data_IF_642782843824
#
_entry.id   IF_642782843824
#
_cell.length_a   1.000
_cell.length_b   1.000
_cell.length_c   1.000
_cell.angle_alpha   90.00
_cell.angle_beta   90.00
_cell.angle_gamma   90.00
#
_symmetry.space_group_name_H-M   'P 1'
#
loop_
_entity.id
_entity.type
_entity.pdbx_description
1 polymer ?
#
# COMPACT_ATOMS: atom_id res chain seq x y z
N UNK A 1 8.03 -0.94 -59.14
CA UNK A 1 7.62 0.14 -57.67
C UNK A 1 7.69 -1.04 -56.63
N UNK A 2 8.61 -0.77 -55.58
CA UNK A 2 8.63 -1.31 -54.23
C UNK A 2 8.06 -0.68 -53.40
N UNK A 3 6.58 -1.00 -52.85
CA UNK A 3 6.42 -0.01 -51.81
C UNK A 3 6.77 -0.91 -50.53
N UNK A 4 8.06 0.06 -50.12
CA UNK A 4 8.43 -0.37 -48.94
C UNK A 4 7.01 -0.12 -47.25
N UNK A 5 6.49 -1.10 -47.10
CA UNK A 5 5.69 -0.97 -46.03
C UNK A 5 6.70 -0.78 -44.92
N UNK A 6 7.15 0.32 -44.49
CA UNK A 6 7.29 0.33 -43.18
C UNK A 6 6.14 -0.03 -41.76
N UNK A 7 6.49 -1.51 -42.12
CA UNK A 7 5.65 -1.31 -40.25
C UNK A 7 6.17 -1.05 -39.10
N UNK A 8 5.93 0.04 -39.03
CA UNK A 8 5.86 0.43 -37.36
C UNK A 8 5.48 -0.41 -36.39
N UNK A 9 6.13 -1.44 -35.76
CA UNK A 9 6.08 -2.00 -34.63
C UNK A 9 6.02 -0.84 -33.61
N UNK A 10 4.96 -0.61 -32.90
CA UNK A 10 4.85 0.40 -31.55
C UNK A 10 5.09 -0.64 -30.67
N UNK A 11 6.39 -0.81 -30.31
CA UNK A 11 6.54 -1.59 -28.65
C UNK A 11 5.75 -0.47 -28.24
N UNK A 12 4.60 -0.75 -27.56
CA UNK A 12 3.79 -0.51 -26.22
C UNK A 12 4.84 -1.22 -25.04
N UNK A 13 5.97 -0.64 -24.60
CA UNK A 13 6.74 -0.47 -23.33
C UNK A 13 5.54 -0.42 -22.38
N UNK A 14 5.37 -0.92 -21.74
CA UNK A 14 4.54 -1.44 -20.22
C UNK A 14 5.38 -1.04 -19.24
N UNK A 15 5.70 -0.02 -19.53
CA UNK A 15 6.55 0.80 -18.10
C UNK A 15 5.36 0.50 -16.88
N UNK A 16 5.56 -0.86 -16.47
CA UNK A 16 4.87 -0.99 -15.21
C UNK A 16 6.43 -0.51 -14.15
N UNK A 17 6.35 0.41 -13.71
CA UNK A 17 7.05 1.10 -12.61
C UNK A 17 7.61 0.41 -11.51
N UNK A 18 8.84 -0.61 -11.31
CA UNK A 18 9.00 -1.66 -10.14
C UNK A 18 9.19 -0.52 -9.11
N UNK A 19 8.67 -1.12 -8.31
CA UNK A 19 9.00 -0.23 -6.43
C UNK A 19 10.29 -0.81 -6.37
N UNK A 20 11.08 0.03 -5.85
CA UNK A 20 12.95 -0.13 -5.55
C UNK A 20 12.48 -0.33 -3.99
N UNK A 21 13.52 -1.20 -3.83
CA UNK A 21 13.99 -1.30 -1.85
C UNK A 21 13.73 0.03 -1.14
N UNK A 22 14.91 0.98 -1.61
CA UNK A 22 14.71 2.28 -1.32
C UNK A 22 13.68 3.31 -1.28
N UNK A 23 12.95 2.78 -1.71
CA UNK A 23 11.16 3.32 -1.94
C UNK A 23 10.89 2.93 -0.73
N UNK A 24 10.68 1.53 -0.17
CA UNK A 24 9.87 1.28 0.86
C UNK A 24 9.69 2.47 1.99
N UNK A 25 11.01 3.11 2.70
CA UNK A 25 10.63 4.46 3.54
C UNK A 25 9.61 5.38 3.28
N UNK A 26 8.90 5.09 1.93
CA UNK A 26 7.46 5.88 1.88
C UNK A 26 6.71 5.25 2.23
N UNK A 27 6.05 3.84 3.00
CA UNK A 27 5.89 3.07 3.56
C UNK A 27 5.14 3.97 5.22
N UNK A 28 6.14 4.94 5.90
CA UNK A 28 6.41 5.42 7.07
C UNK A 28 5.15 6.19 6.96
N UNK A 29 4.41 6.21 8.23
CA UNK A 29 3.60 7.18 8.65
C UNK A 29 1.79 6.68 8.88
N UNK A 30 1.33 7.33 8.41
CA UNK A 30 -0.22 6.98 8.62
C UNK A 30 -1.08 7.15 7.58
N UNK A 31 -2.12 6.25 7.06
CA UNK A 31 -2.94 5.86 5.84
C UNK A 31 -3.82 5.50 6.39
N UNK A 32 -4.74 5.88 5.31
CA UNK A 32 -6.67 5.68 5.43
C UNK A 32 -6.91 4.50 4.27
N UNK A 33 -7.91 4.06 4.17
CA UNK A 33 -8.07 3.11 3.38
C UNK A 33 -9.08 3.75 2.39
N UNK A 34 -8.90 3.72 0.95
CA UNK A 34 -10.03 4.42 0.25
C UNK A 34 -10.26 4.10 -0.50
N UNK A 35 -9.90 2.62 -1.06
CA UNK A 35 -10.79 1.59 -2.03
C UNK A 35 -10.53 0.56 -1.80
N UNK A 36 -11.15 -0.86 -1.91
CA UNK A 36 -11.27 -2.20 -1.96
C UNK A 36 -11.82 -2.85 -2.93
N UNK A 37 -10.55 -3.42 -3.96
CA UNK A 37 -11.48 -3.97 -5.38
C UNK A 37 -11.07 -5.50 -5.29
N UNK A 38 -12.21 -5.68 -5.37
CA UNK A 38 -12.48 -7.62 -5.18
C UNK A 38 -12.01 -7.97 -6.72
N UNK A 39 -11.92 -9.53 -6.20
CA UNK A 39 -11.28 -10.74 -7.96
C UNK A 39 -12.12 -10.28 -8.69
N UNK A 40 -13.27 -10.09 -8.75
CA UNK A 40 -14.49 -9.37 -10.04
C UNK A 40 -14.14 -8.10 -10.60
N UNK A 41 -14.04 -7.49 -10.28
CA UNK A 41 -12.99 -6.01 -10.23
C UNK A 41 -13.87 -5.07 -9.82
N UNK A 42 -15.31 -5.45 -8.49
CA UNK A 42 -16.04 -4.75 -8.29
C UNK A 42 -15.52 -3.88 -7.40
N UNK A 43 -16.15 -2.79 -7.02
CA UNK A 43 -14.82 -1.80 -5.70
C UNK A 43 -16.16 -1.77 -4.60
N UNK A 44 -15.63 -1.09 -3.57
CA UNK A 44 -16.25 -0.41 -2.39
C UNK A 44 -15.25 0.35 -2.24
N UNK A 45 -15.65 1.59 -2.19
CA UNK A 45 -14.59 3.39 -1.01
C UNK A 45 -15.76 3.75 -0.05
N UNK A 46 -14.01 3.79 0.35
CA UNK A 46 -14.35 4.55 1.81
C UNK A 46 -14.46 6.23 1.73
N UNK A 47 -15.08 6.79 2.02
CA UNK A 47 -14.93 8.23 2.31
C UNK A 47 -14.57 8.71 3.71
N UNK A 48 -15.01 8.21 4.51
CA UNK A 48 -14.91 8.39 6.36
C UNK A 48 -14.34 7.45 7.01
N UNK A 49 -13.06 7.51 7.70
CA UNK A 49 -12.59 6.32 8.39
C UNK A 49 -12.49 6.93 10.09
N UNK A 50 -12.83 6.02 11.10
CA UNK A 50 -12.70 6.42 12.47
C UNK A 50 -11.41 5.48 12.88
N UNK A 51 -10.32 5.39 11.65
CA UNK A 51 -9.15 4.32 11.93
C UNK A 51 -8.01 4.54 10.92
N UNK A 52 -7.14 4.66 11.28
CA UNK A 52 -5.80 4.87 10.26
C UNK A 52 -5.05 3.89 10.80
N UNK A 53 -3.86 3.24 9.49
CA UNK A 53 -3.31 2.29 9.80
C UNK A 53 -2.06 3.51 10.19
N UNK A 54 -0.74 2.90 10.97
CA UNK A 54 0.55 3.66 11.06
C UNK A 54 1.05 2.21 10.30
N UNK A 55 2.22 2.83 9.91
CA UNK A 55 2.95 1.65 9.32
C UNK A 55 4.36 2.72 9.81
N UNK A 56 5.26 1.75 10.51
CA UNK A 56 6.72 1.83 11.08
C UNK A 56 7.76 0.85 10.24
N UNK A 57 8.60 1.14 9.46
CA UNK A 57 9.66 -0.03 8.88
C UNK A 57 10.98 0.96 9.06
N UNK A 58 11.58 -0.19 9.35
CA UNK A 58 13.46 0.20 9.66
C UNK A 58 13.73 -1.38 8.52
N UNK A 59 14.71 -0.39 7.74
CA UNK A 59 14.90 -1.53 6.30
C UNK A 59 13.90 -2.94 6.21
N UNK A 60 13.64 -3.73 6.41
CA UNK A 60 12.83 -4.77 5.72
C UNK A 60 12.20 -5.37 6.85
N UNK A 61 12.45 -4.40 8.73
CA UNK A 61 11.49 -4.90 9.58
C UNK A 61 10.19 -3.89 9.94
N UNK A 62 9.29 -4.24 10.60
CA UNK A 62 8.70 -3.20 11.16
C UNK A 62 7.41 -3.74 11.79
N UNK A 63 6.30 -2.80 12.22
CA UNK A 63 4.72 -3.28 11.95
C UNK A 63 4.05 -2.00 11.80
N UNK A 64 2.39 -2.27 11.97
CA UNK A 64 1.49 -1.78 11.10
C UNK A 64 0.88 -1.59 12.59
N UNK A 65 0.20 -0.40 12.98
CA UNK A 65 -0.57 -0.63 14.19
C UNK A 65 -2.05 0.04 13.58
N UNK A 66 -3.31 -0.13 14.35
CA UNK A 66 -4.72 0.87 13.88
C UNK A 66 -4.48 2.27 15.05
N UNK A 67 -4.80 3.18 14.71
CA UNK A 67 -5.17 4.09 15.44
C UNK A 67 -6.41 5.11 15.19
N UNK A 68 -6.46 6.19 16.46
CA UNK A 68 -8.04 6.41 16.56
C UNK A 68 -7.68 7.69 15.97
N UNK A 69 -7.16 8.83 14.73
CA UNK A 69 -7.20 10.02 15.06
C UNK A 69 -8.30 10.84 16.10
N UNK A 70 -7.82 11.99 16.47
CA UNK A 70 -8.21 12.92 17.50
C UNK A 70 -8.66 14.48 16.94
N UNK A 71 -9.32 14.94 17.07
CA UNK A 71 -9.57 16.58 16.90
C UNK A 71 -8.11 17.20 17.19
N UNK A 72 -8.06 16.75 18.25
CA UNK A 72 -6.78 17.82 18.57
C UNK A 72 -5.24 17.59 17.88
N UNK A 73 -5.68 16.60 17.15
CA UNK A 73 -3.92 16.00 16.05
C UNK A 73 -3.50 15.03 17.05
N UNK A 74 -4.11 14.39 17.99
CA UNK A 74 -3.16 13.55 18.83
C UNK A 74 -3.80 12.21 18.33
N UNK A 75 -3.05 10.93 18.77
CA UNK A 75 -3.81 9.73 18.28
C UNK A 75 -3.94 8.86 19.85
N UNK A 76 -5.40 7.78 19.47
CA UNK A 76 -4.94 6.53 20.48
C UNK A 76 -4.95 5.87 19.47
N UNK A 77 -4.40 4.68 20.27
CA UNK A 77 -3.51 3.70 19.99
C UNK A 77 -3.86 2.85 20.52
N UNK A 78 -4.10 0.99 20.17
CA UNK A 78 -4.03 -0.34 20.62
C UNK A 78 -2.67 -0.95 21.07
N UNK A 79 -2.44 -1.90 21.74
CA UNK A 79 -0.99 -2.27 22.26
C UNK A 79 -1.01 -3.39 20.73
N UNK A 80 -1.69 -3.56 20.16
CA UNK A 80 -1.88 -4.32 18.86
C UNK A 80 -1.10 -4.50 17.61
N UNK A 81 0.07 -4.39 18.06
CA UNK A 81 1.22 -4.63 16.52
C UNK A 81 1.26 -5.62 16.12
N UNK A 82 1.27 -5.30 14.29
CA UNK A 82 1.32 -6.33 13.57
C UNK A 82 2.48 -6.44 13.00
N UNK A 83 3.43 -7.05 13.33
CA UNK A 83 4.93 -7.17 13.25
C UNK A 83 5.03 -7.64 11.31
N UNK A 84 5.91 -7.00 10.40
CA UNK A 84 6.19 -7.07 9.33
C UNK A 84 7.10 -7.45 8.59
N UNK A 85 7.40 -7.81 8.22
CA UNK A 85 8.66 -8.64 7.64
C UNK A 85 8.52 -8.23 5.80
N UNK A 86 9.36 -7.55 5.06
CA UNK A 86 9.54 -7.69 3.74
C UNK A 86 10.24 -8.38 3.47
N UNK A 87 9.98 -9.21 2.16
CA UNK A 87 10.52 -10.14 1.47
C UNK A 87 10.42 -9.83 0.14
N UNK A 88 11.73 -9.67 -0.45
CA UNK A 88 11.86 -9.62 -1.87
C UNK A 88 12.28 -10.74 -2.99
N UNK A 89 11.24 -10.80 -3.73
CA UNK A 89 11.46 -12.55 -4.65
C UNK A 89 11.09 -12.06 -6.20
N UNK A 90 11.60 -12.35 -7.15
CA UNK A 90 11.30 -12.25 -8.36
C UNK A 90 10.41 -11.06 -8.96
N UNK A 91 11.37 -9.51 -8.41
CA UNK A 91 11.03 -8.52 -8.85
C UNK A 91 9.70 -7.69 -8.16
N UNK A 92 9.03 -8.75 -6.99
CA UNK A 92 8.16 -8.67 -6.34
C UNK A 92 8.30 -8.36 -5.11
N UNK A 93 7.53 -6.91 -4.35
CA UNK A 93 7.85 -7.35 -2.79
C UNK A 93 6.98 -7.52 -2.28
N UNK A 94 6.96 -8.32 -0.97
CA UNK A 94 5.98 -9.29 -0.24
C UNK A 94 5.78 -8.80 1.21
N UNK A 95 5.11 -8.24 1.96
CA UNK A 95 4.74 -7.92 3.25
C UNK A 95 3.87 -8.99 3.78
N UNK A 96 5.58 -9.39 5.15
CA UNK A 96 4.52 -10.97 5.73
C UNK A 96 3.96 -10.30 6.79
N UNK A 97 3.09 -10.34 7.30
CA UNK A 97 2.03 -10.11 8.44
C UNK A 97 2.39 -11.53 9.48
N UNK A 98 3.04 -11.41 10.56
CA UNK A 98 2.67 -12.27 12.15
C UNK A 98 2.00 -11.79 12.98
N UNK A 99 1.00 -12.32 13.61
CA UNK A 99 0.23 -12.02 15.00
C UNK A 99 0.65 -13.39 15.79
N UNK A 100 -0.04 -13.77 16.82
CA UNK A 100 -0.34 -14.54 17.42
C UNK A 100 -1.27 -15.33 17.27
N UNK A 101 -2.17 -14.95 16.02
CA UNK A 101 -3.54 -15.76 15.96
C UNK A 101 -3.17 -16.28 14.36
N UNK A 102 -2.72 -15.61 13.19
CA UNK A 102 -2.75 -15.36 11.90
C UNK A 102 -1.19 -14.90 11.48
N UNK A 103 -0.79 -15.79 10.33
CA UNK A 103 0.53 -15.17 9.52
C UNK A 103 -0.85 -14.79 7.86
N UNK A 104 0.01 -14.09 7.25
CA UNK A 104 -0.66 -13.35 6.13
C UNK A 104 0.12 -12.66 5.21
N UNK A 105 0.29 -12.81 3.92
CA UNK A 105 1.14 -12.16 2.89
C UNK A 105 0.14 -11.14 1.84
N UNK A 106 0.89 -10.19 1.66
CA UNK A 106 0.11 -8.97 0.59
C UNK A 106 1.20 -8.87 -0.02
N UNK A 107 1.18 -8.89 -1.07
CA UNK A 107 2.35 -7.88 -2.60
C UNK A 107 1.67 -6.80 -2.54
N UNK A 108 3.11 -5.82 -2.81
CA UNK A 108 2.59 -4.37 -2.63
C UNK A 108 2.93 -3.79 -4.18
N UNK A 109 1.88 -3.67 -4.96
CA UNK A 109 1.56 -3.22 -6.25
C UNK A 109 2.06 -2.14 -6.76
N UNK A 110 1.58 -0.69 -5.57
CA UNK A 110 1.91 0.57 -5.84
C UNK A 110 2.35 1.02 -4.89
N UNK A 111 3.34 2.16 -4.74
CA UNK A 111 3.90 2.77 -3.93
C UNK A 111 4.39 4.53 -4.39
N UNK A 112 4.04 5.50 -3.83
CA UNK A 112 3.90 6.50 -4.21
C UNK A 112 4.01 7.16 -2.56
N UNK A 113 4.61 8.65 -2.63
CA UNK A 113 4.27 9.59 -1.24
C UNK A 113 3.12 9.65 -0.86
N UNK A 114 1.61 9.60 -1.89
CA UNK A 114 0.35 9.94 -1.51
C UNK A 114 -0.34 8.87 -1.33
N UNK A 115 0.13 7.76 -1.52
CA UNK A 115 -0.65 6.43 -1.67
C UNK A 115 0.19 5.37 -1.95
N UNK A 116 -0.02 3.83 -1.70
CA UNK A 116 -0.41 2.53 -1.98
C UNK A 116 -0.97 1.63 -2.14
N UNK A 117 -0.93 0.69 -2.57
CA UNK A 117 -2.01 -0.45 -2.98
C UNK A 117 -1.11 -1.94 -2.27
N UNK A 118 -1.59 -2.60 -2.01
CA UNK A 118 -1.67 -3.75 -1.73
C UNK A 118 -2.77 -5.07 -2.24
N UNK A 119 -1.95 -6.31 -2.71
CA UNK A 119 -3.08 -7.34 -2.85
C UNK A 119 -2.98 -8.57 -2.33
N UNK A 120 -3.96 -8.98 -1.92
CA UNK A 120 -3.91 -10.28 -1.01
C UNK A 120 -3.98 -11.76 -1.67
N UNK A 121 -3.48 -12.70 -1.38
CA UNK A 121 -4.12 -14.33 -2.01
C UNK A 121 -5.33 -14.13 -2.56
N UNK A 122 -6.51 -13.90 -2.03
CA UNK A 122 -7.65 -14.06 -1.88
C UNK A 122 -8.17 -13.27 -3.91
N UNK A 123 -6.79 -12.39 -4.06
CA UNK A 123 -6.96 -11.41 -5.08
C UNK A 123 -7.85 -9.73 -5.16
N UNK A 124 -7.71 -9.85 -3.82
CA UNK A 124 -8.39 -8.29 -3.35
C UNK A 124 -7.23 -7.30 -3.17
N UNK A 125 -7.54 -6.25 -3.46
CA UNK A 125 -6.47 -4.96 -3.76
C UNK A 125 -6.87 -4.18 -2.73
N UNK A 126 -6.03 -3.72 -1.96
CA UNK A 126 -6.45 -2.53 -1.38
C UNK A 126 -5.62 -1.30 -1.47
N UNK A 127 -6.34 -0.28 -1.25
CA UNK A 127 -5.71 1.54 -2.16
C UNK A 127 -5.78 1.94 -0.81
N UNK A 128 -4.54 2.35 -0.28
CA UNK A 128 -4.67 3.39 0.80
C UNK A 128 -4.17 4.83 0.33
N UNK A 129 -4.69 6.16 1.14
CA UNK A 129 -4.35 7.26 0.91
C UNK A 129 -3.41 7.98 2.27
N UNK A 130 -2.39 8.72 2.26
CA UNK A 130 -1.44 9.12 3.34
C UNK A 130 -2.58 9.82 3.55
N UNK A 131 -2.30 9.79 5.40
CA UNK A 131 -3.45 10.61 6.38
C UNK A 131 -2.88 11.83 6.78
N UNK A 132 -3.22 12.83 6.54
CA UNK A 132 -3.29 13.73 7.14
C UNK A 132 -3.53 14.26 8.24
N UNK A 133 -3.53 14.60 9.48
CA UNK A 133 -3.85 14.55 10.81
C UNK A 133 -4.46 16.07 10.47
N UNK A 134 -5.92 16.51 10.59
CA UNK A 134 -6.87 17.72 10.86
C UNK A 134 -6.06 18.39 11.72
N UNK A 135 -5.34 19.43 11.73
CA UNK A 135 -4.98 19.85 13.04
C UNK A 135 -6.50 21.29 13.16
N UNK A 136 -7.31 21.50 14.21
CA UNK A 136 -8.07 22.62 14.46
C UNK A 136 -7.46 23.96 15.54
N UNK A 137 -6.60 23.52 15.87
CA UNK A 137 -5.78 24.56 16.78
C UNK A 137 -5.63 26.26 15.65
N UNK A 138 -6.53 27.40 16.28
CA UNK A 138 -6.50 28.17 15.92
C UNK A 138 -5.15 28.97 16.14
#
# INVERSE_FOLDING_TARGET
MKQLLLFCALLFISCGSKIDQEQLHLLNGYWEIKEVTFKDGTKKEYSVNTTVDYISLDSLKGFRKKMSPKFNGTFETSNDAEPILIRIANDSIFMNYTTDLNTWEEVLISLSEKSFSVKNDQGITYTYERFEPININP
#
